data_IF_630736523658
#
_entry.id   IF_630736523658
#
_cell.length_a   1.000
_cell.length_b   1.000
_cell.length_c   1.000
_cell.angle_alpha   90.00
_cell.angle_beta   90.00
_cell.angle_gamma   90.00
#
_symmetry.space_group_name_H-M   'P 1'
#
loop_
_entity.id
_entity.type
_entity.pdbx_description
1 polymer ?
#
# COMPACT_ATOMS: atom_id res chain seq x y z
N UNK A 1 -9.61 -28.71 1.07
CA UNK A 1 -9.04 -27.64 1.55
C UNK A 1 -8.62 -26.93 0.75
N UNK A 2 -9.68 -25.48 0.53
CA UNK A 2 -9.73 -24.94 -0.97
C UNK A 2 -8.63 -23.62 -0.78
N UNK A 3 -7.76 -23.13 -1.39
CA UNK A 3 -6.76 -22.50 -1.28
C UNK A 3 -7.33 -20.81 -1.48
N UNK A 4 -8.55 -20.36 -1.79
CA UNK A 4 -9.09 -19.82 -1.81
C UNK A 4 -9.58 -18.61 -0.28
N UNK A 5 -9.33 -19.38 1.01
CA UNK A 5 -8.65 -18.12 2.34
C UNK A 5 -7.65 -17.38 2.05
N UNK A 6 -6.43 -18.23 1.51
CA UNK A 6 -5.32 -17.34 1.88
C UNK A 6 -5.17 -16.26 0.55
N UNK A 7 -5.58 -16.14 -0.78
CA UNK A 7 -5.46 -14.61 -1.40
C UNK A 7 -6.31 -14.24 -0.89
N UNK A 8 -7.39 -14.01 -0.06
CA UNK A 8 -8.09 -13.08 0.53
C UNK A 8 -7.67 -12.76 1.76
N UNK A 9 -6.98 -13.36 2.65
CA UNK A 9 -6.40 -12.81 3.72
C UNK A 9 -5.01 -11.67 3.18
N UNK A 10 -4.54 -12.32 2.25
CA UNK A 10 -3.71 -11.42 2.06
C UNK A 10 -3.72 -10.39 1.18
N UNK A 11 -4.75 -10.34 0.15
CA UNK A 11 -5.36 -8.55 -0.07
C UNK A 11 -5.62 -8.29 0.73
N UNK A 12 -6.95 -8.49 1.86
CA UNK A 12 -6.74 -7.50 3.30
C UNK A 12 -5.84 -7.25 4.04
N UNK A 13 -4.51 -8.00 4.07
CA UNK A 13 -3.17 -7.30 4.74
C UNK A 13 -2.69 -6.14 3.93
N UNK A 14 -2.77 -6.76 2.41
CA UNK A 14 -1.58 -5.50 1.78
C UNK A 14 -3.35 -4.18 1.91
N UNK A 15 -4.48 -4.44 1.46
CA UNK A 15 -5.31 -3.19 1.68
C UNK A 15 -4.95 -2.40 3.15
N UNK A 16 -4.87 -3.32 4.47
CA UNK A 16 -4.33 -2.64 5.69
C UNK A 16 -2.91 -1.55 5.76
N UNK A 17 -2.28 -2.47 4.63
CA UNK A 17 -0.90 -1.85 4.83
C UNK A 17 -0.84 -0.59 4.13
N UNK A 18 -1.07 -0.63 2.77
CA UNK A 18 -1.71 0.53 1.84
C UNK A 18 -2.13 1.57 2.87
N UNK A 19 -3.42 1.60 3.82
CA UNK A 19 -3.97 2.50 4.43
C UNK A 19 -3.03 3.14 5.19
N UNK A 20 -2.33 2.09 6.39
CA UNK A 20 -1.06 2.76 7.03
C UNK A 20 -0.22 3.24 6.26
N UNK A 21 0.63 2.89 5.15
CA UNK A 21 1.29 3.62 4.75
C UNK A 21 0.83 5.04 3.83
N UNK A 22 -0.76 5.18 3.76
CA UNK A 22 -0.91 6.69 3.08
C UNK A 22 -1.07 7.67 4.26
N UNK A 23 -1.43 7.36 5.42
CA UNK A 23 -1.63 7.72 6.99
C UNK A 23 -0.23 8.29 7.36
N UNK A 24 0.51 7.59 7.23
CA UNK A 24 1.79 7.57 7.51
C UNK A 24 2.83 9.04 6.81
N UNK A 25 2.15 8.74 5.18
CA UNK A 25 2.70 9.38 3.87
C UNK A 25 1.95 10.94 4.51
N UNK A 26 1.12 10.84 4.61
CA UNK A 26 -0.05 12.34 4.98
C UNK A 26 0.57 13.06 6.29
N UNK A 27 0.97 12.34 7.20
CA UNK A 27 1.73 12.72 8.45
C UNK A 27 3.07 13.24 8.11
N UNK A 28 4.01 12.48 7.15
CA UNK A 28 5.20 13.02 7.03
C UNK A 28 5.20 14.50 6.21
N UNK A 29 4.17 14.74 4.87
CA UNK A 29 3.57 15.79 4.35
C UNK A 29 3.57 16.89 5.49
N UNK A 30 2.45 16.70 6.22
CA UNK A 30 2.35 17.55 7.10
C UNK A 30 3.80 17.86 8.19
N UNK A 31 4.70 17.37 8.23
CA UNK A 31 5.27 17.97 9.26
C UNK A 31 6.76 18.04 8.28
N UNK A 32 6.83 17.74 7.02
CA UNK A 32 7.73 17.76 6.11
C UNK A 32 7.31 19.69 5.70
N UNK A 33 6.02 19.75 5.02
CA UNK A 33 5.36 20.64 4.47
C UNK A 33 5.83 20.55 3.07
N UNK A 34 6.21 19.46 2.54
CA UNK A 34 7.17 19.23 1.31
C UNK A 34 6.78 17.73 0.70
N UNK A 35 6.46 17.79 -0.41
CA UNK A 35 5.97 16.33 -1.14
C UNK A 35 7.52 15.80 -1.60
N UNK A 36 8.02 16.78 -1.79
CA UNK A 36 9.55 16.23 -2.13
C UNK A 36 10.53 16.03 -1.27
N UNK A 37 10.47 16.22 -0.32
CA UNK A 37 11.13 15.27 0.72
C UNK A 37 11.36 14.16 0.56
N UNK A 38 12.92 14.11 1.13
CA UNK A 38 13.37 12.61 0.54
C UNK A 38 12.01 11.08 1.67
N UNK A 39 11.64 11.66 2.89
CA UNK A 39 11.15 10.68 3.87
C UNK A 39 9.45 10.43 2.79
N UNK A 40 9.00 11.38 2.21
CA UNK A 40 7.69 11.65 1.64
C UNK A 40 7.95 10.76 -0.20
N UNK A 41 9.18 11.05 -0.55
CA UNK A 41 9.31 10.08 -1.69
C UNK A 41 9.84 8.38 -1.06
N UNK A 42 10.19 8.35 -0.20
CA UNK A 42 10.39 7.04 0.34
C UNK A 42 9.18 6.14 0.73
N UNK A 43 8.22 7.10 1.59
CA UNK A 43 6.73 6.25 2.05
C UNK A 43 5.89 6.04 0.56
N UNK A 44 6.04 7.01 -0.36
CA UNK A 44 5.27 7.03 -1.74
C UNK A 44 5.77 5.98 -1.92
N UNK A 45 7.03 5.54 -2.30
CA UNK A 45 7.77 4.96 -2.93
C UNK A 45 6.96 3.27 -2.45
N UNK A 46 7.01 3.04 -1.06
CA UNK A 46 6.63 1.84 -0.44
C UNK A 46 5.12 1.70 -0.63
N UNK A 47 4.57 3.19 -0.22
CA UNK A 47 2.47 2.93 -1.16
C UNK A 47 2.65 2.27 -2.07
N UNK A 48 3.32 2.42 -3.59
CA UNK A 48 3.13 2.41 -4.63
C UNK A 48 3.59 0.76 -4.94
N UNK A 49 4.43 0.78 -4.13
CA UNK A 49 5.06 -1.16 -4.42
C UNK A 49 3.72 -1.89 -3.57
N UNK A 50 3.35 -1.35 -2.48
CA UNK A 50 2.06 -2.19 -1.79
C UNK A 50 0.72 -1.95 -2.75
N UNK A 51 0.63 -0.98 -3.56
CA UNK A 51 -0.44 -0.47 -4.21
C UNK A 51 -0.35 -1.68 -5.66
N UNK A 52 1.13 -1.65 -6.41
CA UNK A 52 1.22 -2.51 -7.49
C UNK A 52 1.43 -4.40 -7.01
N UNK A 53 1.60 -4.80 -5.93
CA UNK A 53 1.17 -6.01 -5.30
C UNK A 53 -0.52 -6.14 -5.05
N UNK A 54 -0.97 -5.55 -4.91
CA UNK A 54 -2.24 -5.24 -4.52
C UNK A 54 -2.96 -5.62 -5.64
N UNK A 55 -2.93 -4.75 -6.93
CA UNK A 55 -3.38 -4.93 -8.08
C UNK A 55 -2.88 -6.18 -8.81
N UNK A 56 -1.71 -7.27 -8.74
CA UNK A 56 -1.30 -8.17 -9.12
C UNK A 56 -1.78 -9.28 -8.27
N UNK A 57 -2.05 -8.97 -7.12
CA UNK A 57 -2.57 -10.19 -6.17
C UNK A 57 -4.66 -10.59 -6.70
N UNK A 58 -4.70 -9.44 -7.55
CA UNK A 58 -6.47 -9.54 -7.65
C UNK A 58 -6.46 -10.21 -9.20
N UNK A 59 -7.38 -11.19 -9.21
CA UNK A 59 -7.43 -11.92 -10.67
C UNK A 59 -8.16 -10.63 -11.24
N UNK A 60 -7.59 -9.95 -12.42
CA UNK A 60 -8.23 -9.59 -13.20
C UNK A 60 -9.45 -10.34 -14.04
N UNK A 61 -10.23 -9.65 -13.61
CA UNK A 61 -11.85 -10.26 -14.16
C UNK A 61 -11.55 -10.36 -15.75
N UNK A 62 -11.45 -11.55 -15.87
CA UNK A 62 -11.89 -12.05 -17.42
C UNK A 62 -13.31 -12.08 -17.68
#
# INVERSE_FOLDING_TARGET
>A
MSPKGDASARILSLEDEIRILRSKMEQLFLQEKSFTSDNVIEISSLLDLKINEYMKGRPVGK
#
